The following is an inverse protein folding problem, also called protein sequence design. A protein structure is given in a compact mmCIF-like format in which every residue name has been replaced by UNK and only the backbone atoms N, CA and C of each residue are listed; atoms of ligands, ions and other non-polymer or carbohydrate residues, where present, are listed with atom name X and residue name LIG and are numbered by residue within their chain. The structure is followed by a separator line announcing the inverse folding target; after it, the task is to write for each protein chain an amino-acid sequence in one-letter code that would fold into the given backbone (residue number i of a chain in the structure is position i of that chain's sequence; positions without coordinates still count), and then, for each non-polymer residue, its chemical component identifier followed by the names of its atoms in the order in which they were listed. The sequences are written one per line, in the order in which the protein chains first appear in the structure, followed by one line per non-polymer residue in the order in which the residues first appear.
data_IF_083336947812
#
_entry.id   IF_083336947812
#
_cell.length_a   1.000
_cell.length_b   1.000
_cell.length_c   1.000
_cell.angle_alpha   90.00
_cell.angle_beta   90.00
_cell.angle_gamma   90.00
#
_symmetry.space_group_name_H-M   'P 1'
#
loop_
_entity.id
_entity.type
_entity.pdbx_description
1 polymer ?
#
# COMPACT_ATOMS: atom_id res chain seq x y z
N UNK A 1 -6.96 27.26 -4.00
CA UNK A 1 -5.63 26.49 -4.00
C UNK A 1 -5.04 25.98 -3.17
N UNK A 2 -5.18 26.46 -1.76
CA UNK A 2 -4.68 25.73 -0.74
C UNK A 2 -5.98 24.22 -0.41
N UNK A 3 -6.94 24.34 -0.86
CA UNK A 3 -7.59 23.30 -0.26
C UNK A 3 -8.02 21.86 -1.27
N UNK A 4 -7.36 22.19 -2.42
CA UNK A 4 -6.47 21.16 -3.45
C UNK A 4 -5.20 20.13 -2.87
N UNK A 5 -4.09 21.31 -2.56
CA UNK A 5 -2.77 20.81 -2.12
C UNK A 5 -2.75 19.35 -0.60
N UNK A 6 -4.17 20.29 -0.18
CA UNK A 6 -4.62 19.38 1.28
C UNK A 6 -5.00 18.16 1.13
N UNK A 7 -4.99 17.40 -0.19
CA UNK A 7 -5.52 16.20 -0.71
C UNK A 7 -4.43 15.35 -1.28
N UNK A 8 -3.83 16.06 -2.56
CA UNK A 8 -2.87 15.69 -3.05
C UNK A 8 -1.58 14.86 -2.19
N UNK A 9 -0.96 15.46 -1.30
CA UNK A 9 -0.31 14.96 -0.23
C UNK A 9 -0.59 13.16 0.00
N UNK A 10 -1.49 13.17 0.37
CA UNK A 10 -2.24 12.01 0.70
C UNK A 10 -1.89 10.97 -0.36
N UNK A 11 -2.04 11.15 -1.94
CA UNK A 11 -1.99 10.27 -2.80
C UNK A 11 -0.47 10.39 -3.46
N UNK A 12 0.34 11.44 -2.48
CA UNK A 12 2.04 11.32 -3.08
C UNK A 12 2.51 10.23 -2.27
N UNK A 13 2.13 10.34 -0.80
CA UNK A 13 2.47 9.27 0.02
C UNK A 13 2.01 7.95 -0.29
N UNK A 14 0.91 7.86 -0.50
CA UNK A 14 0.84 6.58 -1.00
C UNK A 14 1.44 6.08 -2.42
N UNK A 15 1.73 6.99 -3.51
CA UNK A 15 2.58 6.63 -4.64
C UNK A 15 3.85 6.12 -4.17
N UNK A 16 4.59 7.13 -2.89
CA UNK A 16 6.18 6.53 -2.51
C UNK A 16 6.20 5.19 -1.82
N UNK A 17 4.29 4.94 -1.12
CA UNK A 17 4.64 3.98 -0.12
C UNK A 17 4.43 2.74 -1.66
N UNK A 18 3.73 2.44 -2.32
CA UNK A 18 3.53 1.75 -3.56
C UNK A 18 5.07 1.46 -4.50
N UNK A 19 5.87 2.37 -4.50
CA UNK A 19 7.04 2.50 -5.07
C UNK A 19 7.94 1.56 -3.70
N UNK A 20 7.84 1.94 -2.31
CA UNK A 20 8.30 1.10 -1.59
C UNK A 20 8.22 -0.61 -1.48
N UNK A 21 7.13 -1.00 -1.90
CA UNK A 21 6.70 -2.24 -2.22
C UNK A 21 7.82 -2.80 -3.41
N UNK A 22 7.34 -2.09 -4.03
CA UNK A 22 7.81 -2.46 -5.59
C UNK A 22 9.27 -2.65 -5.43
N UNK A 23 10.28 -1.91 -4.76
CA UNK A 23 11.72 -2.03 -4.25
C UNK A 23 11.54 -3.01 -3.60
N UNK A 24 11.18 -3.05 -2.33
CA UNK A 24 11.18 -4.22 -1.37
C UNK A 24 10.94 -5.92 -2.22
N UNK A 25 10.12 -6.40 -3.18
CA UNK A 25 9.64 -7.28 -4.24
C UNK A 25 11.19 -7.33 -4.94
N UNK A 26 11.27 -6.01 -5.38
CA UNK A 26 12.77 -6.44 -6.66
C UNK A 26 13.51 -7.06 -6.04
N UNK A 27 14.00 -6.14 -4.72
CA UNK A 27 15.88 -6.40 -4.04
C UNK A 27 15.38 -7.88 -2.86
N UNK A 28 14.38 -8.46 -3.23
CA UNK A 28 14.21 -9.74 -2.88
C UNK A 28 14.59 -10.79 -4.03
N UNK A 29 13.71 -10.50 -5.31
CA UNK A 29 14.09 -11.33 -6.43
C UNK A 29 15.72 -11.19 -6.22
N UNK A 30 16.19 -9.92 -6.41
CA UNK A 30 17.59 -9.68 -6.69
C UNK A 30 19.17 -10.29 -5.82
N UNK A 31 18.26 -10.47 -4.63
CA UNK A 31 19.42 -10.98 -3.33
C UNK A 31 18.87 -12.52 -4.23
N UNK A 32 17.92 -13.03 -4.17
CA UNK A 32 17.75 -14.49 -4.56
C UNK A 32 19.07 -14.86 -6.03
N UNK A 33 18.89 -14.07 -6.41
CA UNK A 33 19.20 -14.50 -8.29
C UNK A 33 20.70 -13.93 -8.30
N UNK A 34 21.35 -13.49 -7.19
CA UNK A 34 22.79 -12.54 -7.00
C UNK A 34 23.60 -13.64 -6.03
N UNK A 35 24.31 -14.57 -6.26
CA UNK A 35 25.52 -15.03 -4.90
C UNK A 35 26.21 -14.20 -4.56
N UNK A 36 26.58 -12.53 -5.10
CA UNK A 36 27.09 -11.40 -4.46
C UNK A 36 26.65 -10.85 -3.39
N UNK A 37 25.43 -11.18 -3.34
CA UNK A 37 24.35 -10.28 -2.24
C UNK A 37 23.98 -11.84 -1.23
N UNK A 38 24.64 -12.12 -0.61
CA UNK A 38 24.60 -13.26 0.46
C UNK A 38 24.40 -12.70 1.55
N UNK A 39 23.31 -11.47 1.49
CA UNK A 39 23.48 -10.64 2.98
C UNK A 39 22.52 -11.68 4.03
N UNK A 40 23.67 -12.23 4.53
CA UNK A 40 23.01 -12.85 5.82
C UNK A 40 22.30 -12.10 6.56
N UNK A 41 20.71 -12.19 6.71
CA UNK A 41 19.69 -11.53 7.48
C UNK A 41 20.82 -11.12 8.98
N UNK A 42 21.43 -12.49 9.52
CA UNK A 42 22.31 -11.93 10.49
C UNK A 42 23.52 -11.55 10.65
N UNK A 43 24.22 -11.70 9.48
CA UNK A 43 25.40 -10.98 9.58
C UNK A 43 24.73 -9.08 9.78
N UNK A 44 23.63 -8.76 9.20
CA UNK A 44 23.26 -7.48 8.90
C UNK A 44 22.70 -7.00 10.49
N UNK A 45 22.40 -7.93 11.18
CA UNK A 45 22.25 -7.82 12.60
C UNK A 45 23.10 -7.45 13.44
N UNK A 46 24.22 -8.42 13.35
CA UNK A 46 24.83 -8.94 14.13
C UNK A 46 26.82 -7.52 14.33
N UNK A 47 26.72 -7.01 12.48
CA UNK A 47 27.86 -6.99 12.65
C UNK A 47 27.96 -5.06 12.25
N UNK A 48 26.80 -4.19 12.96
CA UNK A 48 26.22 -2.63 12.91
C UNK A 48 27.49 -2.13 13.06
N UNK A 49 28.59 -2.56 14.23
CA UNK A 49 29.47 -2.25 14.68
C UNK A 49 30.78 -2.20 14.13
N UNK A 50 30.97 -2.62 12.52
CA UNK A 50 32.21 -2.91 12.00
C UNK A 50 32.05 -1.99 10.88
N UNK A 51 30.56 -1.65 10.25
CA UNK A 51 30.79 -0.37 9.06
C UNK A 51 30.73 1.13 9.76
N UNK A 52 31.63 1.17 9.02
CA UNK A 52 31.59 3.49 8.49
C UNK A 52 30.54 3.85 8.50
N UNK A 53 30.96 5.00 8.80
CA UNK A 53 29.42 6.06 8.75
C UNK A 53 28.64 6.15 7.05
N UNK A 54 29.22 5.86 6.54
CA UNK A 54 28.91 4.97 4.87
C UNK A 54 28.29 4.07 5.00
N UNK A 55 28.62 2.93 5.40
CA UNK A 55 28.28 1.41 5.59
C UNK A 55 26.91 1.72 6.58
N UNK A 56 26.81 2.00 7.32
CA UNK A 56 25.68 2.64 8.49
C UNK A 56 24.63 3.16 7.72
N UNK A 57 24.59 4.05 6.83
CA UNK A 57 23.99 5.24 5.59
C UNK A 57 23.24 4.25 4.85
N UNK A 58 23.80 3.69 4.43
CA UNK A 58 23.61 2.98 3.27
C UNK A 58 22.38 1.65 3.80
N UNK A 59 23.04 1.03 4.69
CA UNK A 59 22.30 -0.20 5.26
C UNK A 59 20.66 0.66 5.93
N UNK A 60 20.37 1.63 6.44
CA UNK A 60 19.26 2.30 6.70
C UNK A 60 18.24 2.86 5.59
N UNK A 61 19.01 3.18 4.32
CA UNK A 61 18.33 3.21 3.33
C UNK A 61 18.01 2.46 2.99
N UNK A 62 18.89 1.25 2.43
CA UNK A 62 17.95 0.46 1.95
C UNK A 62 16.96 -0.31 2.89
N UNK A 63 17.08 -0.91 4.02
CA UNK A 63 16.15 -1.38 4.69
C UNK A 63 14.75 -0.19 4.73
N UNK A 64 14.93 0.67 4.69
CA UNK A 64 13.99 1.49 4.73
C UNK A 64 13.12 1.76 3.55
N UNK A 65 14.24 1.72 2.37
CA UNK A 65 13.29 1.36 0.92
C UNK A 65 12.95 0.16 0.80
N UNK A 66 12.97 -0.84 1.41
CA UNK A 66 12.92 -2.21 1.31
C UNK A 66 11.16 -2.53 2.31
N UNK A 67 10.95 -1.81 3.28
CA UNK A 67 9.99 -2.10 4.40
C UNK A 67 8.52 -1.85 3.41
N UNK A 68 8.21 -3.32 2.84
CA UNK A 68 6.59 -3.53 1.88
C UNK A 68 6.24 -3.65 3.23
N UNK A 69 6.16 -3.94 4.54
CA UNK A 69 5.29 -3.90 6.14
C UNK A 69 4.94 -2.54 6.19
N UNK A 70 5.72 -1.97 6.50
CA UNK A 70 5.90 -0.28 6.84
C UNK A 70 4.75 -0.18 5.60
N UNK A 71 5.20 -0.05 4.89
CA UNK A 71 4.26 0.50 3.14
C UNK A 71 3.15 0.03 3.37
N UNK A 72 2.74 -0.85 3.62
CA UNK A 72 1.46 -1.40 3.38
C UNK A 72 0.45 -1.02 4.84
N UNK A 73 0.75 -1.16 6.17
CA UNK A 73 0.35 -0.11 7.31
C UNK A 73 0.18 1.71 6.94
N UNK A 74 1.26 2.18 6.21
CA UNK A 74 1.10 3.57 5.30
C UNK A 74 -0.42 3.36 4.40
N UNK A 75 -0.46 2.82 3.88
CA UNK A 75 -1.67 2.44 2.88
C UNK A 75 -2.99 2.54 4.01
N UNK A 76 -3.26 1.44 4.86
CA UNK A 76 -4.35 1.74 5.60
C UNK A 76 -4.72 2.79 6.81
N UNK A 77 -3.57 3.51 6.70
CA UNK A 77 -3.40 4.56 7.55
C UNK A 77 -3.84 5.55 6.77
N UNK A 78 -3.51 5.78 5.68
CA UNK A 78 -3.70 6.88 4.62
C UNK A 78 -5.58 6.33 4.33
N UNK A 79 -5.69 5.29 4.49
CA UNK A 79 -6.92 4.97 3.35
C UNK A 79 -8.00 5.40 4.64
N UNK A 80 -7.59 4.99 5.92
CA UNK A 80 -8.90 5.50 6.81
C UNK A 80 -9.05 7.38 6.86
N UNK A 81 -7.87 7.50 7.05
CA UNK A 81 -7.67 9.15 6.52
C UNK A 81 -8.10 10.17 5.65
N UNK A 82 -7.95 9.52 4.45
CA UNK A 82 -8.65 9.50 3.02
C UNK A 82 -10.29 9.76 3.25
N UNK A 83 -10.68 8.42 3.98
CA UNK A 83 -12.40 7.98 3.77
C UNK A 83 -12.76 9.31 5.06
N UNK A 84 -11.93 9.23 5.65
CA UNK A 84 -12.85 10.56 7.18
C UNK A 84 -12.61 11.49 6.85
N UNK A 85 -11.65 12.42 6.34
CA UNK A 85 -11.32 13.37 5.65
C UNK A 85 -12.36 13.81 4.26
N UNK A 86 -12.78 13.14 3.94
CA UNK A 86 -14.09 13.05 3.30
C UNK A 86 -15.33 13.23 3.18
N UNK A 87 -15.83 12.48 4.63
CA UNK A 87 -17.02 12.95 5.22
C UNK A 87 -16.67 14.01 5.99
N UNK A 88 -16.02 14.44 6.49
CA UNK A 88 -15.51 15.43 7.96
C UNK A 88 -16.24 16.61 7.15
N UNK A 89 -15.35 17.10 6.13
CA UNK A 89 -15.02 17.99 5.32
C UNK A 89 -16.11 18.66 4.52
N UNK A 90 -16.89 17.67 3.65
CA UNK A 90 -17.97 17.70 2.85
C UNK A 90 -19.32 17.18 3.18
N UNK A 91 -20.09 18.36 3.87
CA UNK A 91 -21.48 17.77 4.40
C UNK A 91 -22.48 16.69 3.53
N UNK A 92 -22.55 16.37 2.01
CA UNK A 92 -22.88 16.43 1.26
C UNK A 92 -22.39 14.77 1.07
N UNK A 93 -21.70 14.45 1.80
CA UNK A 93 -21.32 12.79 0.32
C UNK A 93 -22.16 11.83 1.43
N UNK A 94 -23.19 11.16 0.78
CA UNK A 94 -23.79 9.47 0.86
C UNK A 94 -23.11 8.65 1.02
N UNK A 95 -23.46 8.12 2.82
CA UNK A 95 -21.90 7.29 3.39
C UNK A 95 -22.59 5.98 3.03
N UNK A 96 -24.44 5.81 2.95
CA UNK A 96 -24.67 4.55 2.11
C UNK A 96 -23.87 4.05 0.65
N UNK A 97 -24.23 5.55 0.03
CA UNK A 97 -23.71 5.09 -1.55
C UNK A 97 -21.85 5.10 -1.47
N UNK A 98 -21.55 5.35 -0.56
CA UNK A 98 -20.25 5.35 -0.61
C UNK A 98 -19.59 4.06 0.16
N UNK A 99 -20.47 3.45 0.86
CA UNK A 99 -20.49 1.95 1.25
C UNK A 99 -20.86 1.10 -0.04
N UNK A 100 -21.79 0.89 -0.50
CA UNK A 100 -22.35 0.43 -1.58
C UNK A 100 -21.87 0.54 -2.21
N UNK A 101 -20.76 1.25 -2.92
CA UNK A 101 -20.04 1.01 -4.11
C UNK A 101 -18.82 0.85 -4.20
N UNK A 102 -18.40 0.43 -2.46
CA UNK A 102 -16.93 0.10 -2.09
C UNK A 102 -15.96 -1.02 -2.88
N UNK A 103 -16.63 -1.96 -2.59
CA UNK A 103 -16.66 -3.26 -3.29
C UNK A 103 -16.31 -3.39 -4.60
N UNK A 104 -17.58 -3.25 -5.39
CA UNK A 104 -16.88 -2.75 -6.85
C UNK A 104 -15.85 -2.03 -7.24
N UNK A 105 -15.64 -0.69 -6.53
CA UNK A 105 -14.53 -0.12 -6.90
C UNK A 105 -12.95 -0.79 -6.98
N UNK A 106 -13.28 -1.60 -5.75
CA UNK A 106 -11.85 -2.55 -6.04
C UNK A 106 -11.67 -3.70 -6.50
N UNK A 107 -12.90 -4.33 -6.99
CA UNK A 107 -12.97 -5.33 -7.44
C UNK A 107 -12.92 -5.51 -9.26
N UNK A 108 -13.45 -4.11 -9.82
CA UNK A 108 -12.93 -3.75 -11.15
C UNK A 108 -11.53 -4.09 -11.39
N UNK A 109 -10.57 -3.31 -10.57
CA UNK A 109 -9.32 -3.19 -11.12
C UNK A 109 -8.66 -5.01 -10.69
N UNK A 110 -9.33 -5.77 -9.48
CA UNK A 110 -8.81 -6.98 -8.59
C UNK A 110 -9.18 -8.11 -10.43
N UNK A 111 -10.55 -7.58 -10.65
CA UNK A 111 -10.70 -8.58 -11.76
C UNK A 111 -10.21 -8.59 -13.19
N UNK A 112 -9.87 -7.73 -13.56
CA UNK A 112 -8.96 -7.26 -14.73
C UNK A 112 -7.50 -7.36 -14.41
N UNK A 113 -6.96 -7.15 -13.32
CA UNK A 113 -5.64 -7.53 -13.44
C UNK A 113 -5.11 -9.57 -13.46
N UNK A 114 -6.41 -9.81 -12.59
CA UNK A 114 -6.56 -11.51 -12.16
C UNK A 114 -6.82 -11.97 -13.82
N UNK A 115 -7.62 -11.28 -14.56
CA UNK A 115 -7.70 -11.61 -16.00
C UNK A 115 -6.39 -11.79 -16.74
N UNK A 116 -5.93 -10.99 -16.92
CA UNK A 116 -4.47 -10.95 -17.20
C UNK A 116 -3.55 -11.96 -16.84
N UNK A 117 -3.31 -12.19 -15.15
CA UNK A 117 -2.74 -13.01 -15.05
C UNK A 117 -3.65 -14.46 -15.20
N UNK A 118 -4.34 -14.46 -15.72
CA UNK A 118 -5.19 -16.12 -16.00
C UNK A 118 -4.70 -16.11 -17.32
N UNK A 119 -4.73 -14.91 -18.15
CA UNK A 119 -3.78 -14.76 -20.11
C UNK A 119 -2.43 -15.84 -20.08
N UNK A 120 -2.18 -14.88 -18.98
CA UNK A 120 -0.36 -15.35 -18.81
C UNK A 120 -0.36 -16.46 -18.73
N UNK A 121 -1.12 -17.20 -17.67
CA UNK A 121 -0.81 -18.28 -17.31
C UNK A 121 -0.83 -19.64 -18.27
N UNK A 122 -2.07 -18.97 -19.14
CA UNK A 122 -2.34 -19.83 -19.79
C UNK A 122 -1.76 -19.89 -20.99
N UNK A 123 -0.99 -19.48 -21.22
CA UNK A 123 0.24 -18.81 -22.23
C UNK A 123 1.43 -19.65 -22.07
N UNK A 124 1.58 -20.08 -20.58
CA UNK A 124 2.95 -20.26 -20.06
C UNK A 124 4.19 -19.54 -20.13
N UNK A 125 3.55 -17.94 -19.87
CA UNK A 125 4.20 -17.00 -19.85
C UNK A 125 5.16 -16.66 -18.26
N UNK A 126 5.30 -17.69 -17.53
CA UNK A 126 5.49 -17.13 -16.44
C UNK A 126 7.11 -18.02 -15.98
N UNK A 127 7.78 -17.66 -15.76
CA UNK A 127 9.10 -18.10 -15.61
C UNK A 127 10.26 -18.40 -14.72
N UNK A 128 9.41 -17.69 -13.56
CA UNK A 128 9.58 -18.12 -12.30
C UNK A 128 10.04 -19.50 -11.35
N UNK A 129 9.38 -20.30 -11.87
CA UNK A 129 9.95 -21.49 -11.76
C UNK A 129 11.27 -22.27 -12.29
N UNK A 130 11.89 -22.19 -13.29
CA UNK A 130 12.70 -21.85 -14.09
C UNK A 130 13.76 -21.38 -13.59
N UNK A 131 13.90 -20.29 -12.70
CA UNK A 131 14.78 -19.53 -12.04
C UNK A 131 15.86 -20.41 -10.96
N UNK A 132 16.83 -20.85 -10.82
CA UNK A 132 17.63 -21.08 -10.17
C UNK A 132 17.72 -20.39 -8.93
N UNK A 133 17.52 -20.88 -7.48
CA UNK A 133 17.46 -20.10 -6.46
C UNK A 133 18.44 -20.60 -5.31
N UNK A 134 19.60 -20.08 -4.84
CA UNK A 134 20.79 -21.18 -4.03
C UNK A 134 19.73 -21.92 -2.89
N UNK A 135 20.78 -23.12 -2.45
CA UNK A 135 19.85 -23.94 -0.97
C UNK A 135 20.06 -22.79 -0.15
N UNK A 136 18.54 -22.87 0.75
CA UNK A 136 18.35 -22.46 2.37
C UNK A 136 18.18 -21.05 1.84
N UNK A 137 17.29 -20.62 0.53
CA UNK A 137 16.64 -19.58 0.55
C UNK A 137 15.28 -19.45 0.43
N UNK A 138 14.48 -19.11 1.21
CA UNK A 138 13.04 -19.22 0.79
C UNK A 138 12.69 -18.96 -0.42
N UNK A 139 12.13 -20.07 -1.08
CA UNK A 139 11.53 -19.43 -2.69
C UNK A 139 9.98 -18.92 -2.60
N UNK A 140 10.15 -18.10 -2.46
CA UNK A 140 8.68 -17.17 -2.45
C UNK A 140 8.16 -17.32 -3.80
N UNK A 141 9.21 -17.20 -4.84
CA UNK A 141 9.19 -17.10 -6.33
C UNK A 141 8.75 -18.92 -6.98
N UNK A 142 8.98 -19.86 -6.28
CA UNK A 142 8.84 -21.12 -6.60
C UNK A 142 7.64 -21.49 -5.74
N UNK A 143 6.93 -20.70 -5.12
CA UNK A 143 5.78 -20.49 -4.77
C UNK A 143 4.38 -20.17 -5.38
N UNK A 144 4.76 -19.43 -6.00
CA UNK A 144 3.85 -18.38 -6.84
C UNK A 144 3.38 -19.27 -8.17
N UNK A 145 2.26 -19.32 -8.75
CA UNK A 145 1.65 -20.01 -9.87
C UNK A 145 1.84 -21.43 -10.25
N UNK A 146 2.04 -22.20 -8.66
CA UNK A 146 2.16 -23.50 -9.01
C UNK A 146 1.26 -24.67 -9.05
N UNK A 147 -0.40 -23.99 -9.42
CA UNK A 147 -1.78 -24.51 -9.72
C UNK A 147 -1.74 -24.41 -11.26
N UNK A 148 -3.14 -25.26 -11.20
CA UNK A 148 -3.87 -25.22 -13.33
C UNK A 148 -4.96 -24.08 -12.85
N UNK A 149 -4.61 -23.18 -13.42
CA UNK A 149 -5.37 -21.66 -13.78
C UNK A 149 -6.69 -23.05 -14.65
N UNK A 150 -8.21 -22.11 -14.06
CA UNK A 150 -9.19 -22.81 -15.26
C UNK A 150 -9.90 -21.09 -14.52
N UNK A 151 -11.09 -21.08 -16.05
CA UNK A 151 -11.96 -20.12 -15.84
C UNK A 151 -13.13 -20.08 -14.48
N UNK A 152 -13.09 -21.45 -13.97
CA UNK A 152 -14.24 -21.15 -13.11
C UNK A 152 -13.10 -20.73 -11.76
N UNK A 153 -12.18 -21.33 -11.46
CA UNK A 153 -11.71 -20.79 -10.30
C UNK A 153 -10.66 -19.17 -10.27
N UNK A 154 -10.73 -18.61 -11.71
CA UNK A 154 -10.48 -17.41 -11.73
C UNK A 154 -11.26 -16.11 -11.41
N UNK A 155 -12.81 -17.03 -11.95
CA UNK A 155 -14.00 -16.15 -11.54
C UNK A 155 -14.28 -15.77 -9.53
N UNK A 156 -14.19 -17.28 -9.08
CA UNK A 156 -14.26 -18.06 -7.70
C UNK A 156 -13.13 -16.97 -6.79
N UNK A 157 -11.79 -17.02 -7.47
CA UNK A 157 -11.09 -16.02 -6.71
C UNK A 157 -11.18 -14.45 -7.11
N UNK A 158 -11.62 -13.99 -8.04
CA UNK A 158 -11.29 -12.40 -8.21
C UNK A 158 -12.55 -12.12 -7.77
N UNK A 159 -13.97 -12.68 -7.19
CA UNK A 159 -15.20 -12.45 -7.12
C UNK A 159 -15.09 -12.60 -5.70
N UNK A 160 -15.24 -13.73 -4.67
CA UNK A 160 -15.08 -14.14 -3.67
C UNK A 160 -13.85 -14.10 -2.60
N UNK A 161 -12.95 -15.41 -2.85
CA UNK A 161 -11.48 -15.21 -2.39
C UNK A 161 -11.00 -14.34 -2.07
N UNK A 162 -10.43 -13.56 -2.91
CA UNK A 162 -9.84 -12.58 -2.16
C UNK A 162 -10.22 -11.64 -1.37
N UNK A 163 -11.63 -11.62 -1.07
CA UNK A 163 -12.41 -10.81 0.15
C UNK A 163 -12.78 -11.60 1.21
N UNK A 164 -12.66 -12.61 1.41
CA UNK A 164 -13.28 -13.77 2.08
C UNK A 164 -11.82 -14.73 2.71
N UNK A 165 -11.29 -15.69 1.66
CA UNK A 165 -10.66 -16.54 2.22
C UNK A 165 -9.39 -16.62 0.98
N UNK A 166 -8.23 -15.67 1.65
CA UNK A 166 -7.53 -15.54 0.26
C UNK A 166 -6.37 -16.24 1.10
N UNK A 167 -5.91 -17.32 -0.09
CA UNK A 167 -4.44 -18.76 0.20
C UNK A 167 -3.73 -17.99 -1.04
N UNK A 168 -2.03 -18.40 -0.42
CA UNK A 168 -1.02 -17.50 -1.23
C UNK A 168 -0.94 -18.78 -2.26
N UNK A 169 -1.02 -19.79 -1.78
CA UNK A 169 -0.56 -21.40 -2.66
C UNK A 169 -1.26 -20.81 -4.27
N UNK A 170 -2.25 -20.55 -3.69
CA UNK A 170 -3.71 -20.83 -5.23
C UNK A 170 -3.66 -19.19 -5.22
N UNK A 171 -3.32 -18.35 -4.88
CA UNK A 171 -3.53 -17.20 -5.42
C UNK A 171 -3.09 -16.74 -6.73
N UNK A 172 -3.98 -15.94 -7.50
CA UNK A 172 -3.47 -15.01 -8.95
C UNK A 172 -3.03 -14.55 -8.93
N UNK A 173 -2.67 -13.57 -7.14
CA UNK A 173 -1.90 -12.28 -6.93
C UNK A 173 -2.05 -12.33 -5.64
N UNK A 174 -0.16 -12.96 -5.10
CA UNK A 174 -0.18 -12.94 -3.62
C UNK A 174 -0.85 -11.49 -2.43
N UNK A 175 -0.19 -10.34 -3.53
CA UNK A 175 -0.05 -9.35 -2.74
C UNK A 175 -1.71 -9.28 -2.39
N UNK A 176 -2.90 -9.64 -2.91
CA UNK A 176 -4.02 -9.37 -2.96
C UNK A 176 -4.59 -9.85 -1.54
N UNK A 177 -3.92 -9.99 -0.60
CA UNK A 177 -4.74 -10.54 0.45
C UNK A 177 -4.92 -9.18 1.42
N UNK A 178 -4.17 -8.01 0.73
CA UNK A 178 -4.95 -6.72 1.45
C UNK A 178 -6.16 -6.31 0.70
N UNK A 179 -6.85 -6.63 0.01
CA UNK A 179 -7.60 -6.01 -0.79
C UNK A 179 -9.22 -6.88 0.52
N UNK A 180 -9.09 -7.73 1.16
CA UNK A 180 -9.74 -7.90 2.29
C UNK A 180 -9.64 -7.01 3.56
N UNK A 181 -8.77 -6.64 3.61
CA UNK A 181 -8.56 -5.65 4.73
C UNK A 181 -8.73 -4.24 4.34
N UNK A 182 -8.51 -3.79 2.79
CA UNK A 182 -8.95 -2.49 2.57
C UNK A 182 -10.94 -2.35 2.69
N UNK A 183 -11.11 -3.50 1.78
CA UNK A 183 -12.57 -3.48 2.01
C UNK A 183 -13.61 -3.62 3.25
N UNK A 184 -12.73 -4.49 4.13
CA UNK A 184 -13.42 -4.15 5.67
C UNK A 184 -13.23 -3.59 6.78
N UNK A 185 -11.73 -2.57 6.44
CA UNK A 185 -11.48 -1.75 7.15
C UNK A 185 -11.97 -0.20 6.49
N UNK A 186 -12.47 -0.59 5.20
CA UNK A 186 -13.18 0.83 4.11
C UNK A 186 -14.60 0.69 5.11
N UNK A 187 -15.66 -0.36 5.43
CA UNK A 187 -16.89 -0.79 5.95
C UNK A 187 -16.75 -0.13 7.22
N UNK A 188 -15.60 -0.58 8.10
CA UNK A 188 -15.44 -0.06 9.76
C UNK A 188 -15.88 1.52 9.44
N UNK A 189 -14.89 1.87 8.83
CA UNK A 189 -15.04 3.46 9.04
C UNK A 189 -16.38 3.98 8.41
N UNK A 190 -16.66 3.60 7.09
CA UNK A 190 -18.23 3.71 7.42
C UNK A 190 -19.13 3.79 8.32
N UNK A 191 -19.26 2.44 8.33
CA UNK A 191 -20.28 2.33 9.62
C UNK A 191 -20.20 3.36 10.64
N UNK A 192 -18.69 3.15 11.42
CA UNK A 192 -18.73 3.91 12.86
C UNK A 192 -19.07 5.68 12.01
N UNK A 193 -18.73 6.27 11.11
CA UNK A 193 -19.08 7.43 10.63
C UNK A 193 -20.24 7.75 10.43
N UNK A 194 -21.17 6.70 9.80
CA UNK A 194 -23.09 6.72 10.00
C UNK A 194 -23.48 6.67 11.35
N UNK A 195 -23.16 6.02 12.51
CA UNK A 195 -23.35 6.08 13.72
C UNK A 195 -23.40 7.58 14.49
N UNK A 196 -21.58 7.62 14.07
CA UNK A 196 -21.78 8.93 14.58
C UNK A 196 -21.57 10.27 14.12
N UNK A 197 -22.26 10.26 12.91
CA UNK A 197 -22.26 11.70 12.21
C UNK A 197 -22.85 13.06 12.83
N UNK A 198 -23.62 12.64 13.88
CA UNK A 198 -24.28 13.61 14.53
C UNK A 198 -24.10 13.95 15.79
N UNK A 199 -22.89 13.19 16.45
CA UNK A 199 -22.12 13.49 17.71
C UNK A 199 -20.97 14.09 17.36
N UNK A 200 -20.49 15.37 18.16
CA UNK A 200 -19.44 15.43 17.86
C UNK A 200 -17.86 15.09 19.31
N UNK A 201 -18.67 15.13 20.17
CA UNK A 201 -17.74 14.64 21.44
C UNK A 201 -17.46 13.57 21.37
N UNK A 202 -18.64 12.89 21.74
CA UNK A 202 -18.57 11.11 22.23
C UNK A 202 -17.78 10.53 21.38
N UNK A 203 -17.42 10.96 19.75
CA UNK A 203 -17.48 10.38 18.96
C UNK A 203 -16.02 10.26 18.55
N UNK A 204 -14.92 11.21 19.31
CA UNK A 204 -13.81 11.21 19.29
C UNK A 204 -13.30 10.51 20.65
N UNK A 205 -13.82 10.22 21.85
CA UNK A 205 -13.44 9.25 22.98
C UNK A 205 -13.82 7.93 22.44
N UNK A 206 -14.50 7.29 21.97
CA UNK A 206 -15.45 6.22 21.28
C UNK A 206 -14.35 5.97 20.22
N UNK A 207 -13.88 6.42 19.06
CA UNK A 207 -12.83 6.15 18.21
C UNK A 207 -11.76 6.10 19.15
N UNK A 208 -11.44 6.51 19.73
CA UNK A 208 -9.94 5.94 20.91
C UNK A 208 -9.83 4.75 21.36
N UNK A 209 -10.78 4.46 22.15
CA UNK A 209 -11.19 3.34 22.71
C UNK A 209 -11.83 1.90 21.31
N UNK A 210 -12.23 2.59 20.67
CA UNK A 210 -12.36 1.23 19.65
C UNK A 210 -10.84 0.73 18.91
N UNK A 211 -9.99 1.67 18.86
CA UNK A 211 -8.56 2.37 18.20
C UNK A 211 -7.87 0.92 18.91
N UNK A 212 -7.77 1.49 20.17
CA UNK A 212 -6.97 0.39 21.57
C UNK A 212 -7.69 -0.91 21.52
N UNK A 213 -8.58 -1.36 21.34
CA UNK A 213 -9.15 -2.90 21.42
C UNK A 213 -8.77 -3.17 19.82
N UNK A 214 -8.69 -2.76 18.92
CA UNK A 214 -8.56 -2.98 17.77
C UNK A 214 -6.72 -3.77 17.57
N UNK A 215 -5.91 -2.15 18.63
CA UNK A 215 -4.48 -2.74 18.81
C UNK A 215 -4.45 -4.01 19.27
N UNK A 216 -4.97 -4.39 19.86
CA UNK A 216 -4.82 -5.49 20.83
C UNK A 216 -5.44 -7.31 19.73
N UNK A 217 -6.33 -6.79 18.98
CA UNK A 217 -7.07 -7.82 19.09
C UNK A 217 -6.61 -8.01 17.31
N UNK A 218 -6.85 -7.28 16.37
CA UNK A 218 -6.47 -7.03 15.13
C UNK A 218 -5.64 -5.55 14.69
N UNK A 219 -4.36 -5.74 14.36
CA UNK A 219 -3.66 -4.03 14.09
C UNK A 219 -3.69 -3.45 13.14
N UNK A 220 -4.28 -4.50 11.92
CA UNK A 220 -4.22 -4.29 10.44
C UNK A 220 -5.95 -3.14 10.82
N UNK A 221 -6.55 -3.21 11.17
CA UNK A 221 -7.95 -2.50 11.08
C UNK A 221 -7.71 -1.41 11.99
N UNK A 222 -6.82 -1.49 13.18
CA UNK A 222 -6.38 -0.53 13.60
C UNK A 222 -5.75 0.52 13.14
N UNK A 223 -5.31 0.02 11.97
CA UNK A 223 -4.68 1.21 11.20
C UNK A 223 -5.54 2.15 10.57
N UNK A 224 -7.04 1.98 10.03
CA UNK A 224 -8.03 2.71 9.69
C UNK A 224 -8.42 3.58 10.69
N UNK A 225 -8.59 3.35 11.60
CA UNK A 225 -8.99 3.75 13.19
C UNK A 225 -7.93 5.22 13.24
N UNK A 226 -6.69 4.67 13.29
CA UNK A 226 -5.59 5.46 13.19
C UNK A 226 -5.53 6.68 12.66
N UNK A 227 -5.99 6.05 11.29
CA UNK A 227 -6.23 7.33 10.43
C UNK A 227 -7.56 8.44 10.22
N UNK A 228 -8.11 7.46 10.74
CA UNK A 228 -9.72 8.22 11.18
C UNK A 228 -9.26 9.47 12.34
N UNK A 229 -8.68 8.77 13.41
CA UNK A 229 -8.06 9.48 14.46
C UNK A 229 -7.24 10.70 13.99
N UNK A 230 -6.14 10.28 13.23
CA UNK A 230 -5.22 11.50 12.23
C UNK A 230 -6.46 12.45 11.40
N UNK A 231 -7.11 12.37 10.80
CA UNK A 231 -8.70 13.13 10.26
C UNK A 231 -9.02 14.15 11.39
N UNK A 232 -9.51 13.42 12.41
CA UNK A 232 -10.25 14.36 13.29
C UNK A 232 -9.03 15.58 13.62
N UNK A 233 -8.30 14.49 14.15
CA UNK A 233 -6.80 15.78 14.98
C UNK A 233 -6.80 16.84 14.26
N UNK A 234 -6.41 16.69 12.79
CA UNK A 234 -6.50 17.86 11.74
C UNK A 234 -6.55 18.69 11.53
N UNK A 235 -8.24 17.93 11.76
CA UNK A 235 -9.49 19.20 11.71
C UNK A 235 -9.98 19.72 12.33
N UNK A 236 -9.77 19.48 13.76
CA UNK A 236 -9.57 20.51 15.52
C UNK A 236 -8.37 20.67 15.10
N UNK A 237 -7.21 20.81 15.12
CA UNK A 237 -6.06 21.47 14.95
C UNK A 237 -5.61 21.81 13.77
N UNK A 238 -5.68 21.97 12.62
CA UNK A 238 -4.92 22.45 11.41
C UNK A 238 -3.98 23.26 11.62
N UNK A 239 -2.75 23.01 10.60
CA UNK A 239 -1.08 23.63 10.74
C UNK A 239 -1.34 24.89 10.92
N UNK A 240 -2.33 26.04 10.44
CA UNK A 240 -2.51 27.06 10.47
C UNK A 240 -2.41 27.83 11.93
N UNK A 241 -3.56 27.05 12.66
CA UNK A 241 -3.97 27.52 14.03
C UNK A 241 -2.70 26.90 15.28
N UNK A 242 -2.04 25.75 15.25
CA UNK A 242 -0.69 26.00 15.69
C UNK A 242 0.15 26.89 15.51
N UNK A 243 0.41 27.28 13.77
CA UNK A 243 1.40 28.03 14.04
C UNK A 243 1.26 29.46 14.67
N UNK A 244 0.01 30.20 14.83
CA UNK A 244 -0.46 31.31 15.38
C UNK A 244 0.01 30.73 16.92
N UNK A 245 -0.08 29.65 17.35
CA UNK A 245 -0.33 28.97 19.14
C UNK A 245 0.88 29.37 19.45
N UNK A 246 1.84 28.39 19.24
CA UNK A 246 3.26 27.94 19.20
C UNK A 246 4.12 28.79 18.24
N UNK A 247 5.45 29.14 18.79
CA UNK A 247 6.74 29.24 18.01
C UNK A 247 6.62 28.58 16.52
N UNK A 248 6.47 29.46 15.18
CA UNK A 248 6.74 28.67 14.30
C UNK A 248 7.69 27.50 13.91
N UNK A 249 9.14 28.62 14.16
CA UNK A 249 10.26 27.71 14.02
C UNK A 249 10.44 26.45 15.30
N UNK A 250 9.95 26.29 16.56
CA UNK A 250 10.13 24.92 17.69
C UNK A 250 9.85 24.31 16.60
N UNK A 251 8.06 24.59 16.99
CA UNK A 251 6.88 23.59 15.78
C UNK A 251 7.89 22.59 14.59
N UNK A 252 8.29 23.45 13.97
CA UNK A 252 8.85 23.35 12.88
C UNK A 252 10.19 21.47 13.06
N UNK A 253 10.92 21.93 14.16
CA UNK A 253 11.78 21.31 14.12
C UNK A 253 11.30 20.06 15.23
N UNK A 254 10.83 20.45 16.10
CA UNK A 254 10.06 19.69 16.71
C UNK A 254 9.27 18.43 15.68
N UNK A 255 8.23 18.29 14.98
CA UNK A 255 7.77 17.96 13.92
C UNK A 255 8.99 16.96 13.02
N UNK A 256 9.88 17.56 12.46
CA UNK A 256 11.15 17.07 11.69
C UNK A 256 12.09 16.29 12.49
N UNK A 257 12.37 16.72 13.25
CA UNK A 257 12.63 15.03 14.86
C UNK A 257 12.08 14.23 14.58
N UNK A 258 11.12 14.33 14.88
CA UNK A 258 10.04 13.09 15.16
C UNK A 258 9.77 12.23 13.68
N UNK A 259 9.79 12.83 12.94
CA UNK A 259 9.44 12.23 11.35
C UNK A 259 11.03 11.63 11.44
N UNK A 260 11.92 12.32 12.02
CA UNK A 260 13.59 11.63 11.68
C UNK A 260 13.47 10.46 12.55
N UNK A 261 13.43 10.50 14.35
CA UNK A 261 13.64 9.29 14.75
C UNK A 261 12.39 8.31 14.28
N UNK A 262 11.26 8.67 13.70
CA UNK A 262 10.45 7.31 13.37
C UNK A 262 10.54 6.85 12.62
N UNK A 263 11.41 7.28 11.34
CA UNK A 263 12.26 7.01 10.63
C UNK A 263 12.96 5.80 10.52
N UNK A 264 14.21 6.37 11.63
CA UNK A 264 15.43 5.32 12.09
C UNK A 264 14.61 4.74 12.94
N UNK A 265 13.59 4.46 13.90
CA UNK A 265 12.82 3.46 15.11
C UNK A 265 12.35 2.50 14.12
N UNK A 266 11.90 2.73 13.08
CA UNK A 266 11.08 1.91 12.06
C UNK A 266 12.10 0.85 11.57
N UNK A 267 13.38 1.04 10.96
CA UNK A 267 14.14 0.49 10.84
C UNK A 267 15.02 -0.21 11.96
N UNK A 268 15.12 0.05 13.11
CA UNK A 268 15.63 -0.89 13.80
C UNK A 268 14.53 -1.63 14.56
N UNK A 269 13.72 -1.76 14.94
CA UNK A 269 12.32 -2.15 15.20
C UNK A 269 11.27 -2.67 14.38
N UNK A 270 12.11 -3.85 13.38
CA UNK A 270 11.20 -4.10 12.56
C UNK A 270 10.56 -5.50 13.04
N UNK A 271 9.41 -5.77 12.66
CA UNK A 271 9.09 -7.24 12.98
C UNK A 271 7.41 -7.38 13.65
N UNK A 272 7.19 -6.23 14.59
CA UNK A 272 6.05 -6.00 15.48
C UNK A 272 5.00 -5.45 14.68
N UNK A 273 3.99 -5.53 14.58
CA UNK A 273 2.75 -5.07 13.09
C UNK A 273 2.34 -3.83 14.53
N UNK A 274 2.82 -3.81 15.87
CA UNK A 274 1.71 -3.04 16.55
C UNK A 274 3.08 -1.60 16.32
N UNK A 275 4.15 -2.21 16.71
CA UNK A 275 5.24 -0.59 16.49
C UNK A 275 5.13 -0.24 15.06
N UNK A 276 5.20 -1.07 14.27
CA UNK A 276 5.04 -0.67 12.73
C UNK A 276 4.01 0.10 12.58
N UNK A 277 2.78 0.01 12.75
CA UNK A 277 1.66 1.13 13.00
C UNK A 277 1.71 1.85 13.25
N UNK A 278 2.64 1.82 14.71
CA UNK A 278 2.89 3.35 15.36
C UNK A 278 3.57 4.01 14.58
N UNK A 279 4.70 3.77 13.63
CA UNK A 279 5.51 4.48 12.87
C UNK A 279 4.71 4.67 11.98
N UNK A 280 4.13 3.71 10.82
CA UNK A 280 2.98 4.30 10.07
C UNK A 280 2.11 5.28 10.21
N UNK A 281 1.83 5.42 11.59
CA UNK A 281 0.61 6.44 11.66
C UNK A 281 1.45 7.73 12.13
N UNK A 282 2.71 7.83 13.02
CA UNK A 282 3.68 8.81 13.28
C UNK A 282 4.35 9.39 11.94
N UNK A 283 4.75 8.59 10.68
CA UNK A 283 5.35 9.18 9.39
C UNK A 283 4.17 10.19 8.96
N UNK A 284 2.67 9.50 8.74
CA UNK A 284 1.58 10.44 8.15
C UNK A 284 0.78 11.56 9.15
N UNK A 285 0.97 11.36 10.42
CA UNK A 285 1.21 12.68 10.95
C UNK A 285 2.20 13.66 10.43
N UNK A 286 3.34 13.24 11.03
CA UNK A 286 4.39 14.05 10.41
C UNK A 286 4.24 14.94 9.37
N UNK A 287 4.34 14.32 8.09
CA UNK A 287 3.97 14.58 6.81
C UNK A 287 2.53 15.75 7.05
N UNK A 288 1.53 15.46 7.50
CA UNK A 288 0.10 15.98 7.33
C UNK A 288 0.20 17.59 8.11
N UNK A 289 1.49 17.29 9.36
CA UNK A 289 2.27 18.59 9.94
C UNK A 289 3.52 19.27 9.56
N UNK A 290 3.88 19.28 8.21
CA UNK A 290 5.16 19.79 7.66
C UNK A 290 4.71 20.31 6.31
N UNK A 291 4.86 21.82 6.45
CA UNK A 291 4.72 22.24 4.99
C UNK A 291 6.19 21.79 4.19
N UNK A 292 7.00 21.37 3.99
CA UNK A 292 8.26 21.19 3.80
C UNK A 292 7.61 20.00 3.18
N UNK A 293 7.28 19.13 3.50
CA UNK A 293 6.69 17.53 3.51
C UNK A 293 5.86 17.32 2.77
N UNK A 294 4.36 17.96 3.09
CA UNK A 294 3.84 18.68 2.62
C UNK A 294 3.58 18.83 0.57
N UNK A 295 4.89 19.73 0.60
CA UNK A 295 4.91 19.90 -0.99
C UNK A 295 5.76 19.06 -1.68
N UNK A 296 6.54 18.58 -0.76
CA UNK A 296 7.39 17.44 -1.47
C UNK A 296 6.40 16.19 -1.87
N UNK A 297 5.55 15.76 -1.28
CA UNK A 297 4.24 14.36 -1.71
C UNK A 297 3.34 15.35 -2.15
N UNK A 298 3.43 16.63 -2.63
CA UNK A 298 2.39 17.37 -3.09
C UNK A 298 2.94 17.67 -5.00
N UNK A 299 4.60 17.47 -4.95
CA UNK A 299 4.79 17.49 -6.83
C UNK A 299 4.56 16.54 -6.99
N UNK A 300 5.21 17.25 -9.32
CA UNK A 300 4.46 16.55 -10.00
C UNK A 300 4.37 15.20 -9.94
N UNK A 301 5.87 15.02 -9.39
CA UNK A 301 6.35 13.18 -9.19
C UNK A 301 5.89 12.80 -8.29
N UNK A 302 5.44 13.25 -7.00
CA UNK A 302 4.23 12.60 -6.03
C UNK A 302 3.34 12.58 -6.64
N UNK A 303 2.81 13.30 -7.17
CA UNK A 303 1.52 12.86 -7.83
C UNK A 303 1.59 12.54 -8.83
N UNK A 304 2.01 12.09 -10.24
CA UNK A 304 2.42 10.75 -10.53
C UNK A 304 2.41 9.27 -9.99
N UNK A 305 3.12 9.39 -9.37
CA UNK A 305 2.91 8.08 -8.72
C UNK A 305 1.89 7.99 -7.37
N UNK A 306 1.29 8.66 -7.18
CA UNK A 306 -0.42 8.67 -6.07
C UNK A 306 -0.93 8.42 -7.14
N UNK A 307 -0.96 8.67 -8.58
CA UNK A 307 -1.79 8.34 -9.83
C UNK A 307 -2.14 6.80 -10.05
N UNK A 308 -0.55 6.21 -10.16
CA UNK A 308 -0.13 5.08 -10.35
C UNK A 308 -0.14 4.23 -9.52
N UNK A 309 -0.21 4.37 -7.99
CA UNK A 309 0.31 3.85 -7.34
C UNK A 309 -1.34 2.46 -6.72
N UNK A 310 -2.38 2.21 -7.14
CA UNK A 310 -2.90 1.37 -7.35
C UNK A 310 -2.56 0.44 -8.16
N UNK A 311 -2.75 0.43 -9.18
CA UNK A 311 -2.16 -0.33 -10.45
C UNK A 311 -0.73 -0.80 -10.09
N UNK A 312 0.26 -0.18 -9.55
CA UNK A 312 1.41 -0.77 -9.66
C UNK A 312 1.31 -1.51 -8.64
N UNK A 313 0.71 -1.44 -7.80
CA UNK A 313 0.68 -2.43 -6.27
C UNK A 313 0.21 -3.95 -7.08
N UNK A 314 -1.16 -3.69 -8.02
CA UNK A 314 -1.36 -4.96 -8.58
C UNK A 314 -0.54 -5.25 -10.04
N UNK A 315 0.44 -4.80 -10.37
CA UNK A 315 1.26 -5.63 -11.77
C UNK A 315 2.60 -5.74 -11.45
N UNK A 316 3.34 -5.60 -10.19
CA UNK A 316 4.37 -6.16 -9.47
C UNK A 316 4.87 -7.48 -9.74
N UNK A 317 4.08 -8.08 -8.86
CA UNK A 317 4.51 -9.32 -8.95
C UNK A 317 4.16 -10.29 -10.27
N UNK A 318 2.83 -9.98 -11.22
CA UNK A 318 3.01 -10.73 -12.49
C UNK A 318 4.30 -10.20 -13.42
N UNK A 319 5.11 -9.04 -13.35
CA UNK A 319 5.56 -8.35 -14.07
C UNK A 319 6.88 -9.25 -13.72
N UNK A 320 7.34 -9.84 -12.46
CA UNK A 320 8.52 -10.02 -11.74
C UNK A 320 8.70 -11.71 -12.30
N UNK A 321 7.39 -12.73 -12.15
CA UNK A 321 7.01 -13.84 -12.41
C UNK A 321 7.26 -13.79 -13.68
N UNK A 322 7.11 -13.20 -14.88
CA UNK A 322 7.44 -13.00 -16.17
C UNK A 322 8.34 -12.53 -16.72
N UNK A 323 8.30 -10.86 -16.79
CA UNK A 323 9.42 -10.53 -17.81
C UNK A 323 10.98 -10.59 -16.73
N UNK A 324 10.82 -10.28 -15.17
CA UNK A 324 11.34 -10.46 -14.58
C UNK A 324 12.74 -11.58 -14.48
N UNK A 325 12.00 -12.53 -14.37
CA UNK A 325 12.02 -14.17 -14.05
C UNK A 325 12.71 -14.23 -15.47
N UNK A 326 12.20 -14.41 -16.78
CA UNK A 326 12.55 -14.12 -18.06
C UNK A 326 13.57 -13.93 -18.47
N UNK A 327 14.50 -12.56 -18.31
CA UNK A 327 15.14 -11.44 -18.68
C UNK A 327 16.24 -12.22 -18.09
N UNK A 328 16.92 -12.68 -16.50
CA UNK A 328 17.10 -13.51 -15.87
C UNK A 328 17.84 -14.50 -16.49
N UNK A 329 17.15 -15.41 -16.44
CA UNK A 329 17.13 -16.60 -17.52
C UNK A 329 18.65 -16.21 -18.90
N UNK A 330 17.99 -15.34 -20.10
CA UNK A 330 18.34 -15.01 -20.68
C UNK A 330 19.77 -14.28 -20.52
N UNK A 331 19.96 -13.62 -19.72
CA UNK A 331 21.29 -12.67 -19.24
C UNK A 331 22.26 -13.81 -18.80
N UNK A 332 21.38 -15.08 -18.38
CA UNK A 332 22.67 -15.83 -17.48
C UNK A 332 23.08 -16.93 -18.50
N UNK A 333 22.11 -17.42 -19.69
CA UNK A 333 22.84 -18.23 -20.56
C UNK A 333 23.12 -17.41 -21.22
N UNK A 334 23.56 -16.02 -21.50
CA UNK A 334 24.17 -15.27 -22.12
C UNK A 334 25.58 -15.23 -21.60
N UNK A 335 26.19 -15.49 -20.28
CA UNK A 335 26.83 -15.06 -19.21
C UNK A 335 27.31 -13.91 -19.20
N UNK A 336 26.35 -13.15 -18.65
CA UNK A 336 26.82 -11.78 -18.78
C UNK A 336 26.91 -11.26 -17.34
N UNK A 337 27.81 -10.62 -17.24
CA UNK A 337 28.53 -10.12 -15.53
C UNK A 337 27.32 -9.98 -14.60
N UNK A 338 27.36 -10.88 -13.52
CA UNK A 338 26.01 -11.15 -12.82
C UNK A 338 25.69 -9.28 -11.75
N UNK A 339 26.47 -8.18 -11.97
CA UNK A 339 26.17 -6.96 -11.41
C UNK A 339 25.25 -6.68 -12.48
N UNK A 340 26.03 -6.39 -13.57
CA UNK A 340 25.30 -5.48 -14.94
C UNK A 340 24.33 -6.38 -14.81
N UNK A 341 24.15 -7.76 -15.37
CA UNK A 341 22.10 -8.90 -15.31
C UNK A 341 21.63 -7.92 -14.31
N UNK A 342 21.87 -7.74 -12.68
CA UNK A 342 20.87 -7.68 -11.77
C UNK A 342 20.39 -6.00 -11.97
N UNK A 343 21.94 -4.88 -12.45
CA UNK A 343 21.14 -3.57 -12.97
C UNK A 343 19.85 -3.95 -13.99
N UNK A 344 20.37 -4.12 -15.34
CA UNK A 344 19.36 -4.69 -16.22
C UNK A 344 17.92 -5.14 -16.18
N UNK A 345 17.90 -5.93 -15.20
CA UNK A 345 16.88 -6.33 -14.63
C UNK A 345 16.19 -5.78 -13.83
N UNK A 346 16.81 -5.04 -12.84
CA UNK A 346 15.71 -4.54 -11.63
C UNK A 346 15.33 -3.10 -12.40
N UNK A 347 16.71 -2.45 -13.57
CA UNK A 347 15.81 -1.12 -14.10
C UNK A 347 14.62 -1.57 -15.22
N UNK A 348 14.78 -2.81 -15.85
CA UNK A 348 14.00 -2.80 -16.84
C UNK A 348 12.83 -3.51 -16.29
N UNK A 349 12.77 -4.00 -15.50
CA UNK A 349 11.37 -4.85 -14.56
C UNK A 349 10.76 -3.03 -13.98
N UNK A 350 11.46 -2.51 -13.30
CA UNK A 350 10.35 -1.40 -12.74
C UNK A 350 10.24 -0.36 -13.42
N UNK A 351 10.86 -0.12 -14.53
CA UNK A 351 10.03 0.42 -16.00
C UNK A 351 8.70 0.03 -16.59
N UNK A 352 9.07 -1.04 -16.92
CA UNK A 352 7.77 -2.06 -16.93
C UNK A 352 6.65 -2.37 -16.38
N UNK A 353 7.21 -2.14 -14.76
CA UNK A 353 5.75 -2.13 -13.69
C UNK A 353 5.27 -0.58 -13.95
N UNK A 354 6.21 0.89 -14.25
CA UNK A 354 5.42 1.71 -14.26
C UNK A 354 4.93 1.77 -15.25
N UNK A 355 5.30 1.43 -16.87
CA UNK A 355 4.33 1.39 -17.97
C UNK A 355 2.98 1.04 -17.74
N UNK A 356 3.12 -0.09 -17.03
CA UNK A 356 1.95 -1.14 -17.15
C UNK A 356 0.92 -0.61 -16.12
N UNK A 357 1.49 -0.15 -14.96
CA UNK A 357 1.09 0.80 -14.61
C UNK A 357 -0.21 1.75 -14.87
N UNK A 358 0.35 2.80 -15.85
CA UNK A 358 -0.08 3.76 -16.37
C UNK A 358 -1.31 3.49 -17.54
N UNK A 359 -1.23 2.06 -18.04
CA UNK A 359 -1.97 1.40 -18.92
C UNK A 359 -3.44 1.37 -17.74
N UNK A 360 -2.81 1.01 -16.61
CA UNK A 360 -4.38 1.05 -16.07
C UNK A 360 -4.77 2.03 -15.79
N UNK A 361 -4.55 3.04 -15.49
CA UNK A 361 -5.23 4.17 -15.20
C UNK A 361 -6.50 3.96 -16.05
N UNK A 362 -6.66 3.70 -17.17
CA UNK A 362 -8.10 3.85 -17.59
C UNK A 362 -9.13 2.46 -17.00
N UNK A 363 -9.16 1.35 -16.19
CA UNK A 363 -9.47 0.67 -15.70
C UNK A 363 -9.90 1.07 -14.19
N UNK A 364 -8.92 1.82 -13.99
CA UNK A 364 -9.33 2.48 -12.21
C UNK A 364 -10.49 3.66 -12.38
N UNK A 365 -10.28 4.60 -13.64
CA UNK A 365 -11.21 4.91 -13.94
C UNK A 365 -12.99 4.65 -14.49
N UNK A 366 -12.78 3.50 -15.00
CA UNK A 366 -14.07 3.14 -15.30
C UNK A 366 -14.42 2.12 -14.05
N UNK A 367 -13.65 1.87 -12.74
CA UNK A 367 -13.94 1.46 -11.91
C UNK A 367 -14.42 2.21 -10.95
N UNK A 368 -14.00 3.95 -10.76
CA UNK A 368 -14.37 4.97 -10.49
C UNK A 368 -15.93 4.92 -10.55
N UNK A 369 -16.12 5.20 -12.03
CA UNK A 369 -17.28 5.03 -12.92
C UNK A 369 -18.49 4.56 -12.59
N UNK A 370 -18.48 3.37 -12.68
CA UNK A 370 -19.41 1.76 -12.69
C UNK A 370 -19.49 1.33 -11.31
N UNK A 371 -18.72 1.69 -10.24
CA UNK A 371 -19.23 1.39 -8.89
C UNK A 371 -20.01 2.29 -8.35
N UNK A 372 -20.17 3.86 -8.75
CA UNK A 372 -21.10 4.52 -8.20
C UNK A 372 -22.22 4.20 -8.75
N UNK A 373 -22.62 3.90 -10.15
CA UNK A 373 -23.83 3.45 -11.15
C UNK A 373 -24.27 2.57 -9.95
N UNK A 374 -23.66 1.30 -9.84
CA UNK A 374 -24.05 0.23 -8.96
C UNK A 374 -24.49 0.82 -8.11
N UNK A 375 -23.83 0.99 -6.96
CA UNK A 375 -23.90 1.69 -5.57
C UNK A 375 -25.19 2.27 -5.68
N UNK A 376 -25.82 3.26 -6.73
CA UNK A 376 -27.54 3.56 -6.94
C UNK A 376 -27.79 2.76 -6.66
N UNK A 377 -28.10 1.78 -8.07
CA UNK A 377 -28.76 1.17 -7.96
C UNK A 377 -29.43 -0.23 -7.20
N UNK A 378 -28.48 -0.36 -6.41
CA UNK A 378 -28.45 -1.27 -5.34
C UNK A 378 -29.10 -0.30 -3.80
N UNK A 379 -28.84 1.21 -3.69
CA UNK A 379 -29.64 1.78 -2.39
C UNK A 379 -31.07 2.32 -3.11
N UNK A 380 -31.41 2.77 -4.40
CA UNK A 380 -32.86 3.26 -5.38
C UNK A 380 -33.35 1.89 -5.08
N UNK A 381 -33.21 0.70 -5.50
CA UNK A 381 -33.87 -0.77 -5.55
C UNK A 381 -34.79 -0.79 -4.04
N UNK A 382 -33.71 -0.68 -3.21
CA UNK A 382 -34.37 -1.41 -1.76
C UNK A 382 -34.89 0.11 -1.49
N UNK A 383 -35.58 1.31 -1.76
CA UNK A 383 -36.33 2.35 -1.31
C UNK A 383 -37.85 2.38 -2.03
N UNK A 384 -38.07 1.17 -3.20
CA UNK A 384 -39.02 0.92 -3.47
C UNK A 384 -39.84 0.03 -2.88
N UNK A 385 -39.20 -0.75 -2.08
CA UNK A 385 -39.54 -2.08 -1.25
C UNK A 385 -40.19 -1.55 0.28
N UNK A 386 -39.39 -0.09 0.41
CA UNK A 386 -40.50 0.49 1.78
C UNK A 386 -41.23 1.22 1.64
N UNK A 387 -41.62 1.51 0.62
CA UNK A 387 -42.89 2.28 0.10
C UNK A 387 -44.16 1.54 -0.07
N UNK A 388 -43.74 0.09 0.01
CA UNK A 388 -45.06 -0.93 -0.66
C UNK A 388 -45.47 -1.25 1.18
#
# INVERSE_FOLDING_TARGET
MQKSLRVNFLDGIRGWASLVVLIGHLMYVAILTTPILEFNKERLLTDISSYDFLGFLSFFIVRFLTDGHLAVLIFFVLSGYALSLSHLNFKKRDIPLATASRYFRLMIPVLFTTFVIYLLLKLNLFFNLDVVIPEGTSGLLHTIYTFDANIFNFFKFSLFDVWTNHKDISSYNIVLWTMKVELIGSLLIYGYLFVFRRSENPRWFIATILTAILLLIRPLYAAFMMGYLLAELNKKFPIDKINMAINPISFKYLIAFIFLVTVMSSVLFRGSDHLTLLFASLIVYSVSYSAKLITFFSNKISHFLGLISFPLYLVQIPIICSWSSYLYLQLSLLKFDPILSMIINLTSTLLLCILASRLLIPVENIAIKYSKIIGKLLIFRNSSYIKS
#
